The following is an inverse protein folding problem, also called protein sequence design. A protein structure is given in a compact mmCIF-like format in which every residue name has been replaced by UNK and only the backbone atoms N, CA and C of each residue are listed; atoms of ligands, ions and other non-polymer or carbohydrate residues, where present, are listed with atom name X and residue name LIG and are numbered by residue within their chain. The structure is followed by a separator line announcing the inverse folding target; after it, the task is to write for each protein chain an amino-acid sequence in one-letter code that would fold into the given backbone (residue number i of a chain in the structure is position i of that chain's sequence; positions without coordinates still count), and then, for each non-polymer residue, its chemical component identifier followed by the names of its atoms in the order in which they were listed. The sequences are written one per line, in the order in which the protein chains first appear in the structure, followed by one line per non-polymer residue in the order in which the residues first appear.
data_IF_248600685477
#
_entry.id   IF_248600685477
#
_cell.length_a   1.000
_cell.length_b   1.000
_cell.length_c   1.000
_cell.angle_alpha   90.00
_cell.angle_beta   90.00
_cell.angle_gamma   90.00
#
_symmetry.space_group_name_H-M   'P 1'
#
loop_
_entity.id
_entity.type
_entity.pdbx_description
1 polymer ?
#
# COMPACT_ATOMS: atom_id res chain seq x y z
N UNK A 1 6.28 18.95 -9.15
CA UNK A 1 6.18 17.71 -8.90
C UNK A 1 6.21 17.06 -7.60
N UNK A 2 5.05 16.31 -7.77
CA UNK A 2 4.41 15.88 -6.09
C UNK A 2 5.18 15.12 -5.89
N UNK A 3 5.34 15.49 -4.24
CA UNK A 3 6.29 14.76 -3.34
C UNK A 3 5.22 13.59 -2.78
N UNK A 4 6.19 12.77 -2.06
CA UNK A 4 5.57 11.48 -1.19
C UNK A 4 4.42 11.78 -0.28
N UNK A 5 4.34 13.05 0.32
CA UNK A 5 3.18 13.44 1.10
C UNK A 5 2.01 13.59 0.57
N UNK A 6 1.90 14.30 -0.70
CA UNK A 6 0.91 14.58 -1.60
C UNK A 6 0.08 12.56 -1.51
N UNK A 7 0.87 11.55 -2.16
CA UNK A 7 0.44 10.56 -1.92
C UNK A 7 -0.01 9.75 -1.22
N UNK A 8 0.69 10.19 -0.01
CA UNK A 8 -0.04 9.76 1.59
C UNK A 8 -1.06 10.38 1.28
N UNK A 9 -1.09 11.69 1.34
CA UNK A 9 -2.16 12.72 1.85
C UNK A 9 -3.59 12.20 1.29
N UNK A 10 -3.66 11.86 0.04
CA UNK A 10 -5.00 11.44 -1.06
C UNK A 10 -5.10 9.67 -0.74
N UNK A 11 -4.08 9.50 0.16
CA UNK A 11 -4.73 8.08 0.42
C UNK A 11 -5.37 7.88 1.80
N UNK A 12 -4.86 8.87 2.34
CA UNK A 12 -4.99 9.36 4.01
C UNK A 12 -6.51 9.97 4.15
N UNK A 13 -6.96 10.54 2.72
CA UNK A 13 -8.39 11.37 2.55
C UNK A 13 -9.64 10.86 1.57
N UNK A 14 -9.24 9.23 1.46
CA UNK A 14 -9.67 8.48 0.73
C UNK A 14 -11.47 8.08 1.31
N UNK A 15 -12.38 8.40 0.75
CA UNK A 15 -14.10 8.44 1.45
C UNK A 15 -14.31 7.29 1.96
N UNK A 16 -13.68 5.98 1.56
CA UNK A 16 -13.68 4.46 2.77
C UNK A 16 -12.13 4.63 3.09
N UNK A 17 -11.72 4.22 4.05
CA UNK A 17 -10.33 4.17 4.83
C UNK A 17 -10.55 3.25 5.77
N UNK A 18 -9.56 2.03 5.44
CA UNK A 18 -9.18 0.70 6.52
C UNK A 18 -7.97 1.71 7.05
N UNK A 19 -7.61 1.34 8.49
CA UNK A 19 -6.33 2.00 9.05
C UNK A 19 -6.27 0.84 10.22
N UNK A 20 -5.27 0.49 10.51
CA UNK A 20 -4.70 -0.20 11.97
C UNK A 20 -4.77 1.01 13.04
N UNK A 21 -5.08 0.75 14.13
CA UNK A 21 -4.83 1.43 15.23
C UNK A 21 -4.49 1.08 16.53
N UNK A 22 -4.12 1.60 17.54
CA UNK A 22 -3.98 1.12 19.17
C UNK A 22 -5.20 1.68 19.54
N UNK A 23 -5.87 0.29 19.89
CA UNK A 23 -6.91 0.19 20.99
C UNK A 23 -6.73 0.14 22.03
N UNK A 24 -7.46 0.35 23.38
CA UNK A 24 -7.74 0.44 24.79
C UNK A 24 -6.64 -1.04 25.39
N UNK A 25 -5.68 -0.65 26.16
CA UNK A 25 -4.69 -1.88 26.48
C UNK A 25 -3.62 -1.85 25.33
N UNK A 26 -3.04 -3.41 25.16
CA UNK A 26 -2.11 -3.33 24.18
C UNK A 26 -2.40 -4.01 22.67
N UNK A 27 -4.18 -3.74 22.43
CA UNK A 27 -4.70 -4.64 21.13
C UNK A 27 -4.52 -3.54 20.10
N UNK A 28 -4.49 -3.92 18.89
CA UNK A 28 -4.31 -3.38 17.75
C UNK A 28 -5.59 -3.75 17.20
N UNK A 29 -6.32 -2.42 16.78
CA UNK A 29 -7.67 -2.82 16.26
C UNK A 29 -7.85 -2.04 14.54
N UNK A 30 -8.56 -3.19 13.54
CA UNK A 30 -9.13 -2.52 12.63
C UNK A 30 -10.12 -1.45 12.65
N UNK A 31 -9.72 -0.24 11.93
CA UNK A 31 -11.02 0.76 11.62
C UNK A 31 -11.47 0.94 10.33
N UNK A 32 -12.54 0.89 9.81
CA UNK A 32 -13.04 0.99 8.36
C UNK A 32 -13.86 2.23 8.80
N UNK A 33 -13.22 3.38 8.35
CA UNK A 33 -13.85 5.06 8.36
C UNK A 33 -14.68 4.84 7.09
N UNK A 34 -15.93 5.98 7.19
CA UNK A 34 -16.78 6.22 6.30
C UNK A 34 -17.27 7.31 6.09
N UNK A 35 -16.53 8.18 5.59
CA UNK A 35 -17.00 9.75 5.01
C UNK A 35 -17.82 10.22 3.96
N UNK A 36 -18.83 9.25 3.70
CA UNK A 36 -19.53 9.07 2.16
C UNK A 36 -20.94 8.90 2.74
N UNK A 37 -21.92 9.96 1.95
CA UNK A 37 -23.51 9.76 2.41
C UNK A 37 -24.26 7.97 2.48
N UNK A 38 -23.62 7.41 2.34
CA UNK A 38 -24.22 5.92 2.16
C UNK A 38 -23.86 5.14 3.51
N UNK A 39 -24.00 4.50 3.45
CA UNK A 39 -23.61 2.88 4.93
C UNK A 39 -23.17 2.11 3.98
N UNK A 40 -21.54 1.90 4.09
CA UNK A 40 -20.65 0.98 3.37
C UNK A 40 -20.77 -0.86 3.80
N UNK A 41 -20.76 -1.61 3.53
CA UNK A 41 -20.98 -2.85 3.88
C UNK A 41 -20.24 -3.74 2.95
N UNK A 42 -19.60 -4.85 3.83
CA UNK A 42 -19.05 -5.47 2.52
C UNK A 42 -17.90 -6.67 3.83
N UNK A 43 -17.09 -7.04 2.95
CA UNK A 43 -16.28 -8.31 3.40
C UNK A 43 -14.57 -7.22 3.51
N UNK A 44 -13.73 -7.75 4.54
CA UNK A 44 -12.82 -7.42 4.71
C UNK A 44 -11.91 -8.95 5.17
N UNK A 45 -10.72 -9.33 4.65
CA UNK A 45 -9.86 -10.17 5.07
C UNK A 45 -8.62 -9.28 5.59
N UNK A 46 -8.79 -9.78 6.84
CA UNK A 46 -7.33 -9.59 8.09
C UNK A 46 -6.23 -10.56 7.24
N UNK A 47 -5.47 -10.04 7.18
CA UNK A 47 -4.15 -11.25 7.29
C UNK A 47 -2.57 -10.94 7.94
N UNK A 48 -2.60 -11.90 9.24
CA UNK A 48 -1.27 -11.93 9.56
C UNK A 48 0.01 -12.30 8.73
N UNK A 49 0.65 -11.80 7.85
CA UNK A 49 1.63 -12.54 7.08
C UNK A 49 3.51 -12.44 7.03
N UNK A 50 4.13 -12.75 6.55
CA UNK A 50 5.70 -12.77 6.77
C UNK A 50 5.69 -12.20 5.24
N UNK A 51 7.03 -11.19 5.62
CA UNK A 51 7.50 -10.48 4.55
C UNK A 51 7.61 -11.33 3.23
N UNK A 52 7.51 -12.41 2.90
CA UNK A 52 7.65 -13.46 1.76
C UNK A 52 6.16 -13.87 1.52
N UNK A 53 5.52 -12.89 2.24
CA UNK A 53 4.07 -13.22 1.98
C UNK A 53 2.84 -14.78 2.16
N UNK A 54 4.15 -15.45 3.34
CA UNK A 54 3.36 -16.19 3.70
C UNK A 54 2.61 -16.39 5.07
N UNK A 55 1.18 -16.50 4.72
CA UNK A 55 0.11 -16.42 5.35
C UNK A 55 0.18 -17.26 6.72
N UNK A 56 0.12 -16.59 7.97
CA UNK A 56 0.35 -17.10 9.12
C UNK A 56 -0.96 -17.57 9.95
N UNK A 57 -1.70 -15.92 9.37
CA UNK A 57 -3.17 -16.24 10.30
C UNK A 57 -4.02 -15.13 9.49
N UNK A 58 -5.69 -15.70 8.90
CA UNK A 58 -6.27 -14.89 8.39
C UNK A 58 -7.40 -15.19 9.02
N UNK A 59 -8.38 -13.78 9.01
CA UNK A 59 -9.46 -13.68 9.28
C UNK A 59 -10.30 -12.83 8.03
N UNK A 60 -11.63 -13.30 7.69
CA UNK A 60 -12.75 -12.90 6.92
C UNK A 60 -13.66 -12.53 8.05
N UNK A 61 -13.69 -11.09 7.89
CA UNK A 61 -14.91 -10.43 8.73
C UNK A 61 -15.46 -9.59 8.07
N UNK A 62 -17.06 -9.47 7.92
CA UNK A 62 -18.01 -8.58 7.92
C UNK A 62 -17.85 -7.35 8.09
N UNK A 63 -18.39 -6.18 7.72
CA UNK A 63 -18.20 -4.90 8.12
C UNK A 63 -19.41 -4.08 7.77
N UNK A 64 -20.01 -3.71 8.33
CA UNK A 64 -20.93 -2.34 8.05
C UNK A 64 -20.59 -0.71 8.41
N UNK A 65 -20.27 -0.06 7.95
CA UNK A 65 -19.87 1.52 8.24
C UNK A 65 -20.77 2.42 7.87
N UNK A 66 -21.48 2.88 9.13
CA UNK A 66 -22.91 4.20 8.37
C UNK A 66 -22.16 5.44 7.88
N UNK A 67 -23.22 5.78 7.31
CA UNK A 67 -23.12 7.37 6.76
C UNK A 67 -22.26 8.39 7.83
N UNK A 68 -20.54 9.11 7.43
CA UNK A 68 -20.11 9.14 8.32
C UNK A 68 -19.34 8.49 9.60
N UNK A 69 -19.65 7.59 9.82
CA UNK A 69 -19.19 6.62 10.46
C UNK A 69 -18.18 5.73 10.30
N UNK A 70 -17.70 4.83 11.55
CA UNK A 70 -16.68 3.56 11.61
C UNK A 70 -17.46 2.31 11.86
N UNK A 71 -16.65 1.68 11.13
CA UNK A 71 -16.34 -0.39 11.68
C UNK A 71 -15.40 -0.90 12.35
N UNK A 72 -15.48 -1.65 13.21
CA UNK A 72 -14.40 -2.12 13.97
C UNK A 72 -14.14 -3.83 13.72
N UNK A 73 -14.09 -4.08 12.62
CA UNK A 73 -14.55 -5.41 12.49
C UNK A 73 -13.40 -6.56 12.81
N UNK A 74 -12.46 -6.09 13.39
CA UNK A 74 -11.21 -6.89 13.96
C UNK A 74 -10.56 -6.23 14.87
N UNK A 75 -10.11 -6.60 16.33
CA UNK A 75 -9.53 -6.52 17.52
C UNK A 75 -8.26 -7.75 17.76
N UNK A 76 -7.30 -7.51 18.21
CA UNK A 76 -6.47 -8.48 18.89
C UNK A 76 -5.11 -8.48 19.41
N UNK A 77 -5.03 -8.44 20.34
CA UNK A 77 -3.23 -8.33 21.04
C UNK A 77 -2.24 -9.49 20.21
N UNK A 78 -1.17 -8.40 19.16
CA UNK A 78 -0.27 -9.62 18.85
C UNK A 78 1.14 -9.48 19.61
N UNK A 79 1.92 -9.39 19.50
CA UNK A 79 3.53 -9.54 19.80
C UNK A 79 4.10 -8.86 18.63
N UNK A 80 4.79 -7.32 19.15
CA UNK A 80 5.82 -7.09 17.99
C UNK A 80 6.47 -7.73 17.59
N UNK A 81 6.98 -7.80 16.04
CA UNK A 81 7.51 -8.94 15.24
C UNK A 81 7.98 -8.19 14.10
N UNK A 82 9.40 -8.61 13.72
CA UNK A 82 9.98 -7.22 12.58
C UNK A 82 9.80 -8.26 11.21
N UNK A 83 9.16 -9.00 11.39
CA UNK A 83 9.57 -9.91 10.12
C UNK A 83 8.11 -10.61 9.70
N UNK A 84 6.88 -9.93 9.95
CA UNK A 84 5.84 -10.01 9.73
C UNK A 84 4.77 -8.29 9.85
N UNK A 85 4.05 -8.61 8.90
CA UNK A 85 3.24 -7.10 8.60
C UNK A 85 1.83 -8.05 8.57
N UNK A 86 0.37 -6.82 9.36
CA UNK A 86 -0.50 -7.17 9.62
C UNK A 86 -1.09 -6.55 8.16
N UNK A 87 -1.77 -6.88 7.44
CA UNK A 87 -3.20 -6.18 6.18
C UNK A 87 -4.43 -6.60 6.45
N UNK A 88 -5.73 -5.80 5.65
CA UNK A 88 -6.17 -5.86 5.64
C UNK A 88 -7.09 -5.40 4.58
N UNK A 89 -7.22 -6.36 3.54
CA UNK A 89 -7.57 -6.44 1.62
C UNK A 89 -9.11 -6.10 1.72
N UNK A 90 -9.82 -5.05 1.51
CA UNK A 90 -11.16 -5.28 0.92
C UNK A 90 -11.78 -6.20 -0.15
N UNK A 91 -12.57 -7.45 0.42
CA UNK A 91 -13.27 -8.30 -0.55
C UNK A 91 -13.64 -7.78 -2.05
N UNK A 92 -14.18 -6.46 -1.88
CA UNK A 92 -14.85 -5.55 -2.38
C UNK A 92 -14.46 -4.44 -3.21
N UNK A 93 -13.20 -4.04 -2.91
CA UNK A 93 -12.40 -3.06 -3.37
C UNK A 93 -12.77 -2.06 -2.89
N UNK A 94 -13.78 -1.65 -1.46
CA UNK A 94 -14.38 -0.54 -1.37
C UNK A 94 -13.21 0.52 -0.23
N UNK A 95 -11.97 -0.13 -0.18
CA UNK A 95 -10.81 0.90 0.80
C UNK A 95 -9.66 0.02 0.14
N UNK A 96 -8.44 0.93 -0.10
CA UNK A 96 -7.34 0.72 -0.16
C UNK A 96 -6.25 -0.57 0.74
N UNK A 97 -5.74 -1.25 0.59
CA UNK A 97 -4.87 -1.69 1.48
C UNK A 97 -4.91 -0.97 2.26
N UNK A 98 -4.87 -1.64 3.55
CA UNK A 98 -4.22 -1.23 5.05
C UNK A 98 -3.64 -1.97 5.77
N UNK A 99 -2.05 -1.73 6.19
CA UNK A 99 -1.14 -2.12 6.75
C UNK A 99 -0.86 -1.56 8.28
N UNK A 100 0.01 -2.62 9.29
CA UNK A 100 0.33 -2.41 10.57
C UNK A 100 1.80 -2.92 10.27
N UNK A 101 2.76 -2.10 10.88
CA UNK A 101 4.48 -2.51 10.53
C UNK A 101 3.91 -2.55 12.54
N UNK A 102 4.72 -3.71 12.89
CA UNK A 102 4.67 -4.01 14.28
C UNK A 102 6.16 -3.18 14.97
N UNK A 103 7.07 -2.83 13.97
CA UNK A 103 7.92 -2.03 14.44
C UNK A 103 8.50 -0.68 13.54
N UNK A 104 9.63 -0.10 13.86
CA UNK A 104 9.64 0.76 12.54
C UNK A 104 10.11 0.45 11.49
N UNK A 105 10.48 0.49 10.53
CA UNK A 105 10.36 0.96 9.22
C UNK A 105 11.78 0.26 9.02
N UNK A 106 13.00 1.05 9.94
CA UNK A 106 14.37 0.67 9.55
C UNK A 106 14.58 -0.11 10.26
N UNK A 107 13.90 -1.45 11.49
CA UNK A 107 13.74 -2.48 12.18
C UNK A 107 13.49 -3.47 11.51
N UNK A 108 12.40 -3.25 10.73
CA UNK A 108 11.86 -4.60 9.84
C UNK A 108 12.77 -5.66 9.19
N UNK A 109 12.66 -6.53 8.92
CA UNK A 109 13.64 -7.83 8.54
C UNK A 109 13.42 -7.59 7.17
N UNK A 110 13.48 -7.02 6.49
CA UNK A 110 13.37 -6.66 4.72
C UNK A 110 14.35 -7.51 4.20
N UNK A 111 14.28 -8.23 3.08
CA UNK A 111 15.09 -8.75 1.75
C UNK A 111 15.89 -7.48 1.69
N UNK A 112 17.23 -7.31 1.99
CA UNK A 112 18.42 -6.40 1.25
C UNK A 112 18.34 -6.64 -0.08
N UNK A 113 18.79 -5.55 -0.69
CA UNK A 113 18.38 -5.22 -2.08
C UNK A 113 17.15 -5.93 -3.27
N UNK A 114 16.31 -6.26 -2.47
CA UNK A 114 15.12 -6.68 -3.50
C UNK A 114 14.56 -5.59 -3.62
N UNK A 115 14.27 -6.11 -5.17
CA UNK A 115 13.37 -4.81 -6.19
C UNK A 115 12.30 -5.16 -6.52
N UNK A 116 11.26 -4.31 -7.25
CA UNK A 116 10.00 -4.72 -8.35
C UNK A 116 10.44 -5.51 -9.18
N UNK A 117 9.79 -6.16 -9.74
CA UNK A 117 9.72 -6.58 -11.26
C UNK A 117 8.86 -5.95 -11.87
N UNK A 118 9.41 -5.34 -13.37
CA UNK A 118 9.23 -4.12 -13.75
C UNK A 118 8.49 -4.73 -15.10
N UNK A 119 7.50 -4.66 -15.52
CA UNK A 119 7.17 -4.24 -17.22
C UNK A 119 6.54 -2.99 -17.39
N UNK A 120 7.51 -2.62 -18.17
CA UNK A 120 6.82 -0.99 -19.18
C UNK A 120 6.11 -1.50 -20.50
N UNK A 121 5.11 -0.86 -20.80
CA UNK A 121 3.99 -0.72 -21.39
C UNK A 121 3.66 0.79 -22.46
N UNK A 122 4.32 1.00 -24.10
CA UNK A 122 4.02 2.35 -24.10
C UNK A 122 2.71 2.24 -24.30
N UNK A 123 1.73 3.34 -24.04
CA UNK A 123 0.63 3.88 -24.53
C UNK A 123 0.06 4.75 -25.29
N UNK A 124 1.62 5.47 -25.37
CA UNK A 124 1.71 7.01 -26.45
C UNK A 124 2.79 7.37 -26.42
N UNK A 125 3.26 8.66 -26.99
CA UNK A 125 4.56 9.19 -26.88
C UNK A 125 4.58 10.13 -25.79
N UNK A 126 3.76 10.24 -24.57
CA UNK A 126 3.39 10.80 -24.24
C UNK A 126 2.93 10.09 -22.47
N UNK A 127 2.71 8.92 -22.96
CA UNK A 127 2.10 7.86 -21.66
C UNK A 127 2.18 6.90 -21.70
N UNK A 128 3.13 5.97 -20.53
CA UNK A 128 3.55 5.06 -20.20
C UNK A 128 2.38 4.22 -18.97
N UNK A 129 2.28 3.03 -19.04
CA UNK A 129 1.72 1.82 -18.22
C UNK A 129 3.05 1.47 -17.63
N UNK A 130 3.22 1.65 -16.04
CA UNK A 130 4.54 0.58 -15.74
C UNK A 130 3.60 -0.15 -14.35
N UNK A 131 4.08 -1.45 -14.31
CA UNK A 131 3.62 -2.55 -13.74
C UNK A 131 4.96 -2.84 -12.95
N UNK A 132 4.37 -3.24 -11.88
CA UNK A 132 5.32 -3.56 -10.92
C UNK A 132 4.85 -4.89 -9.94
N UNK A 133 5.67 -5.76 -9.86
CA UNK A 133 5.26 -6.92 -9.64
C UNK A 133 6.23 -6.98 -7.65
N UNK A 134 6.10 -7.39 -6.91
CA UNK A 134 7.07 -7.67 -5.56
C UNK A 134 6.84 -9.21 -4.86
N UNK A 135 8.01 -9.54 -5.22
CA UNK A 135 9.22 -11.18 -4.83
C UNK A 135 8.91 -11.22 -3.09
N UNK A 136 9.09 -9.93 -2.55
CA UNK A 136 9.36 -9.90 -1.05
C UNK A 136 8.06 -8.67 -0.72
N UNK A 137 7.97 -8.30 0.57
CA UNK A 137 7.61 -6.90 0.61
C UNK A 137 8.71 -6.09 0.32
N UNK A 138 8.16 -5.06 -0.50
CA UNK A 138 9.30 -3.53 -0.99
C UNK A 138 8.17 -2.15 -0.21
N UNK A 139 8.85 -2.00 0.62
CA UNK A 139 8.90 -0.77 1.18
C UNK A 139 8.89 0.50 0.41
N UNK A 140 7.93 1.59 0.39
CA UNK A 140 8.21 2.71 -0.20
C UNK A 140 8.60 2.80 -1.71
N UNK A 141 8.51 1.63 -2.41
CA UNK A 141 8.20 1.76 -3.97
C UNK A 141 7.85 2.82 -4.15
N UNK A 142 8.61 3.61 -5.10
CA UNK A 142 8.78 4.72 -5.77
C UNK A 142 9.56 5.15 -7.20
N UNK A 143 8.50 5.56 -7.99
CA UNK A 143 9.40 6.48 -9.17
C UNK A 143 9.69 7.42 -9.56
N UNK A 144 11.14 7.58 -9.89
CA UNK A 144 11.68 9.28 -10.20
C UNK A 144 11.97 9.17 -11.47
N UNK A 145 12.02 10.75 -12.06
CA UNK A 145 12.69 11.14 -12.79
C UNK A 145 13.40 12.22 -12.60
N UNK A 146 14.24 13.18 -13.68
CA UNK A 146 15.12 13.98 -13.86
C UNK A 146 13.70 15.07 -14.82
N UNK A 147 12.87 14.54 -15.14
CA UNK A 147 12.34 15.59 -16.15
C UNK A 147 11.09 16.39 -15.16
N UNK A 148 10.71 17.12 -15.07
CA UNK A 148 9.79 17.86 -13.93
C UNK A 148 8.47 18.30 -14.19
N UNK A 149 8.26 17.70 -15.98
CA UNK A 149 6.84 17.47 -16.31
C UNK A 149 6.19 15.75 -15.94
N UNK A 150 6.97 15.00 -15.60
CA UNK A 150 5.96 13.79 -15.13
C UNK A 150 5.27 13.71 -14.31
N UNK A 151 3.97 13.20 -14.39
CA UNK A 151 2.95 12.73 -13.34
C UNK A 151 2.78 11.43 -13.62
N UNK A 152 3.20 10.93 -11.61
CA UNK A 152 2.38 9.72 -11.50
C UNK A 152 0.77 9.44 -10.83
N UNK A 153 0.46 8.27 -11.56
CA UNK A 153 -1.54 7.90 -11.18
C UNK A 153 -1.26 7.40 -9.65
N UNK A 154 0.12 6.88 -9.24
CA UNK A 154 0.41 7.00 -7.89
C UNK A 154 2.16 6.70 -7.76
N UNK A 155 2.13 6.76 -6.16
CA UNK A 155 3.88 6.66 -6.05
C UNK A 155 4.08 6.60 -4.32
N UNK A 156 5.21 6.11 -3.94
CA UNK A 156 5.17 6.18 -2.49
C UNK A 156 4.64 5.37 -2.17
N UNK A 157 4.39 4.00 -2.14
CA UNK A 157 3.60 2.57 -2.02
C UNK A 157 4.02 1.10 -1.33
N UNK A 158 3.83 1.00 -0.29
CA UNK A 158 4.63 -0.59 -0.50
C UNK A 158 3.85 -1.24 -1.60
N UNK A 159 4.22 -2.76 -1.48
CA UNK A 159 4.08 -3.74 -2.41
C UNK A 159 4.31 -4.96 -1.31
N UNK A 160 3.13 -5.89 -1.06
CA UNK A 160 3.37 -7.48 -0.68
C UNK A 160 3.52 -8.28 -1.37
N UNK A 161 4.84 -9.38 -0.91
CA UNK A 161 4.85 -10.32 -1.98
C UNK A 161 3.53 -10.71 -2.79
N UNK A 162 3.99 -11.30 -3.82
CA UNK A 162 2.86 -11.64 -5.01
C UNK A 162 2.15 -10.49 -5.25
N UNK A 163 1.87 -9.18 -4.83
CA UNK A 163 1.09 -7.96 -5.34
C UNK A 163 1.63 -7.50 -6.44
N UNK A 164 0.89 -6.89 -7.33
CA UNK A 164 1.18 -5.89 -8.04
C UNK A 164 0.25 -4.73 -8.49
N UNK A 165 1.08 -3.94 -8.84
CA UNK A 165 0.37 -2.66 -9.18
C UNK A 165 0.87 -1.93 -9.86
N UNK A 166 0.07 -1.19 -10.90
CA UNK A 166 0.33 -0.46 -12.14
C UNK A 166 -0.06 0.99 -11.51
N UNK A 167 1.19 1.75 -12.28
CA UNK A 167 0.97 3.29 -12.15
C UNK A 167 1.45 3.41 -13.76
N UNK A 168 0.13 4.92 -13.82
CA UNK A 168 0.27 5.30 -15.63
C UNK A 168 1.09 6.78 -15.13
N UNK A 169 2.58 6.74 -16.21
CA UNK A 169 3.06 8.20 -15.79
C UNK A 169 2.36 8.88 -17.50
N UNK A 170 2.08 10.11 -17.12
CA UNK A 170 1.96 10.74 -17.81
C UNK A 170 2.89 12.31 -18.22
N UNK A 171 2.77 12.65 -19.39
CA UNK A 171 4.09 14.16 -19.65
C UNK A 171 3.68 15.06 -20.28
N UNK A 172 3.88 16.14 -20.87
CA UNK A 172 3.71 17.28 -21.57
C UNK A 172 4.61 16.91 -23.17
N UNK A 173 5.34 16.03 -22.82
CA UNK A 173 6.15 16.12 -24.05
C UNK A 173 6.60 14.08 -24.57
N UNK A 174 7.06 14.14 -25.40
CA UNK A 174 7.54 12.87 -25.38
C UNK A 174 8.88 11.94 -24.57
N UNK A 175 8.22 10.96 -24.08
CA UNK A 175 9.51 10.51 -22.88
C UNK A 175 9.87 8.46 -23.05
N UNK A 176 10.27 8.38 -22.53
CA UNK A 176 10.38 7.11 -22.92
C UNK A 176 11.03 6.35 -21.39
N UNK A 177 10.83 5.08 -20.77
CA UNK A 177 11.34 4.13 -19.78
C UNK A 177 12.62 4.80 -19.39
N UNK A 178 13.77 4.83 -19.86
CA UNK A 178 15.15 5.32 -20.01
C UNK A 178 14.92 6.84 -18.89
N UNK A 179 13.85 7.44 -18.84
CA UNK A 179 13.72 8.78 -17.99
C UNK A 179 13.25 8.39 -16.91
N UNK A 180 12.74 7.19 -16.24
CA UNK A 180 12.46 6.64 -15.24
C UNK A 180 13.70 6.05 -14.17
N UNK A 181 13.65 6.14 -13.12
CA UNK A 181 13.96 5.35 -12.41
C UNK A 181 13.18 4.72 -11.18
N UNK A 182 13.20 3.04 -10.85
CA UNK A 182 12.68 2.52 -9.59
C UNK A 182 13.43 2.68 -8.76
N UNK A 183 12.79 2.77 -7.24
CA UNK A 183 13.82 2.29 -6.41
C UNK A 183 12.33 2.19 -5.01
N UNK A 184 13.05 1.44 -3.76
CA UNK A 184 12.38 1.43 -2.70
C UNK A 184 13.17 0.99 -1.63
N UNK A 185 12.66 0.73 -0.09
CA UNK A 185 13.05 1.06 0.86
C UNK A 185 14.23 -0.11 0.93
N UNK A 186 14.42 -1.08 0.18
CA UNK A 186 15.30 -2.44 0.41
C UNK A 186 16.28 -1.98 -0.23
N UNK A 187 16.53 -1.01 -0.69
CA UNK A 187 17.64 -0.48 -1.77
C UNK A 187 18.78 -0.10 -0.84
N UNK A 188 18.71 -0.23 0.95
CA UNK A 188 19.58 0.45 1.49
C UNK A 188 20.67 -0.50 1.50
N UNK A 189 21.79 -0.05 1.97
CA UNK A 189 22.91 -0.88 2.29
C UNK A 189 22.80 -0.98 4.03
N UNK A 190 22.67 -2.30 4.70
CA UNK A 190 22.91 -2.85 5.57
C UNK A 190 24.13 -1.83 6.69
#
# INVERSE_FOLDING_TARGET
MEKASYHAVRRAFAPVLASFRGGAGDALELWISNDTLSTVEGGVVATLEALDGTVEQSWTLPFSAASGGHAVPWRAALPARPDRVLRAVSSSRQFETARHLFVPISALALEPDARPDVAVERLSATKLRVTLGAPTWLAFVHLTSRRADLRFSDNHFDLAAGEHRTVTVTAASAFGPDDLTIRCWNDRKA
#
